data_IF_869212597292
#
_entry.id   IF_869212597292
#
_cell.length_a   1.000
_cell.length_b   1.000
_cell.length_c   1.000
_cell.angle_alpha   90.00
_cell.angle_beta   90.00
_cell.angle_gamma   90.00
#
_symmetry.space_group_name_H-M   'P 1'
#
loop_
_entity.id
_entity.type
_entity.pdbx_description
1 polymer ?
#
# COMPACT_ATOMS: atom_id res chain seq x y z
N UNK A 1 6.02 -31.55 -2.92
CA UNK A 1 5.49 -30.18 -3.13
C UNK A 1 7.04 -28.88 -3.98
N UNK A 2 6.52 -28.34 -4.69
CA UNK A 2 7.26 -27.31 -5.51
C UNK A 2 6.95 -26.15 -4.98
N UNK A 3 7.97 -25.39 -4.30
CA UNK A 3 8.06 -24.05 -3.79
C UNK A 3 7.74 -23.19 -4.88
N UNK A 4 6.81 -22.86 -5.01
CA UNK A 4 6.62 -21.46 -6.48
C UNK A 4 7.23 -20.10 -5.90
N UNK A 5 7.08 -19.93 -4.84
CA UNK A 5 7.31 -18.97 -4.57
C UNK A 5 8.50 -19.03 -3.53
N UNK A 6 9.69 -17.95 -3.41
CA UNK A 6 10.72 -18.42 -2.45
C UNK A 6 11.03 -17.01 -1.78
N UNK A 7 10.06 -16.39 -0.21
CA UNK A 7 9.52 -15.65 0.67
C UNK A 7 10.66 -15.64 2.07
N UNK A 8 11.18 -14.88 2.38
CA UNK A 8 11.89 -14.98 3.52
C UNK A 8 10.93 -14.54 5.06
N UNK A 9 9.74 -14.65 5.05
CA UNK A 9 8.59 -14.47 5.81
C UNK A 9 8.19 -15.85 6.00
N UNK A 10 7.38 -16.26 7.45
CA UNK A 10 6.73 -17.25 7.56
C UNK A 10 5.82 -17.37 6.87
N UNK A 11 5.05 -18.82 6.92
CA UNK A 11 4.29 -19.21 5.91
C UNK A 11 2.87 -20.11 6.84
N UNK A 12 2.14 -19.71 6.81
CA UNK A 12 1.28 -20.31 7.78
C UNK A 12 0.32 -20.76 6.56
N UNK A 13 -0.41 -22.14 6.99
CA UNK A 13 -1.45 -22.62 5.78
C UNK A 13 -2.93 -22.42 7.26
N UNK A 14 -3.63 -22.77 5.84
CA UNK A 14 -5.56 -22.79 6.58
C UNK A 14 -5.59 -20.96 5.37
N UNK A 15 -6.66 -20.84 6.51
CA UNK A 15 -7.31 -19.74 5.85
C UNK A 15 -7.55 -18.43 6.85
N UNK A 16 -6.31 -17.80 6.63
CA UNK A 16 -6.26 -16.59 7.58
C UNK A 16 -6.89 -15.37 7.58
N UNK A 17 -8.21 -15.19 6.89
CA UNK A 17 -9.07 -14.07 6.79
C UNK A 17 -10.38 -14.33 6.70
N UNK A 18 -11.17 -13.89 6.96
CA UNK A 18 -12.63 -13.95 7.33
C UNK A 18 -13.03 -14.82 6.09
N UNK A 19 -14.00 -15.59 6.09
CA UNK A 19 -14.82 -16.27 5.36
C UNK A 19 -16.44 -16.14 5.77
N UNK A 20 -17.66 -15.59 4.47
CA UNK A 20 -18.78 -15.53 5.09
C UNK A 20 -19.60 -15.84 3.63
N UNK A 21 -20.96 -16.11 4.00
CA UNK A 21 -21.71 -16.95 2.99
C UNK A 21 -22.92 -15.35 3.23
N UNK A 22 -22.97 -14.59 1.80
CA UNK A 22 -24.05 -13.80 1.92
C UNK A 22 -25.19 -14.18 0.86
N UNK A 23 -26.04 -13.55 0.60
CA UNK A 23 -27.12 -13.61 -0.19
C UNK A 23 -27.50 -12.02 -0.63
N UNK A 24 -27.40 -11.59 -2.00
CA UNK A 24 -27.75 -10.68 -2.74
C UNK A 24 -29.12 -10.48 -3.62
N UNK A 25 -30.17 -10.14 -3.81
CA UNK A 25 -30.82 -10.09 -4.61
C UNK A 25 -30.96 -10.17 -6.36
N UNK A 26 -31.23 -10.72 -7.34
CA UNK A 26 -30.86 -10.72 -8.53
C UNK A 26 -30.88 -10.01 -9.57
N UNK A 27 -31.43 -8.51 -9.03
CA UNK A 27 -31.55 -7.05 -9.21
C UNK A 27 -30.45 -6.72 -8.64
N UNK A 28 -29.47 -6.35 -8.61
CA UNK A 28 -28.99 -5.61 -7.98
C UNK A 28 -27.07 -4.79 -8.95
N UNK A 29 -27.10 -4.18 -7.87
CA UNK A 29 -25.45 -2.87 -8.14
C UNK A 29 -23.97 -4.33 -7.69
N UNK A 30 -23.74 -4.65 -9.23
CA UNK A 30 -23.05 -5.78 -9.12
C UNK A 30 -21.29 -5.38 -8.59
N UNK A 31 -21.60 -4.30 -9.19
CA UNK A 31 -19.72 -3.58 -9.04
C UNK A 31 -19.88 -1.96 -9.28
N UNK A 32 -19.36 -1.03 -8.36
CA UNK A 32 -19.05 0.49 -8.05
C UNK A 32 -17.99 0.85 -7.94
N UNK A 33 -17.49 1.47 -8.58
CA UNK A 33 -16.08 1.88 -9.14
C UNK A 33 -16.02 3.40 -8.77
N UNK A 34 -15.20 4.21 -7.77
CA UNK A 34 -15.18 5.25 -7.84
C UNK A 34 -13.91 6.27 -8.64
N UNK A 35 -13.73 7.28 -8.91
CA UNK A 35 -12.53 7.97 -9.21
C UNK A 35 -13.09 9.47 -8.58
N UNK A 36 -12.67 10.22 -7.68
CA UNK A 36 -12.48 11.48 -7.08
C UNK A 36 -10.97 12.04 -7.80
N UNK A 37 -11.35 13.19 -8.06
CA UNK A 37 -10.58 14.06 -9.10
C UNK A 37 -10.82 15.45 -8.22
N UNK A 38 -9.82 16.41 -8.40
CA UNK A 38 -9.73 17.97 -8.58
C UNK A 38 -9.34 18.81 -9.79
N UNK A 39 -10.26 19.70 -9.88
CA UNK A 39 -9.20 20.38 -11.00
C UNK A 39 -7.89 20.94 -11.12
N UNK A 40 -7.69 21.53 -12.04
CA UNK A 40 -6.17 21.90 -12.12
C UNK A 40 -5.63 22.86 -11.16
N UNK A 41 -6.45 24.10 -10.14
CA UNK A 41 -6.09 24.76 -9.13
C UNK A 41 -6.78 24.06 -7.70
N UNK A 42 -7.20 22.89 -7.84
CA UNK A 42 -7.48 22.21 -6.60
C UNK A 42 -8.25 22.72 -5.82
N UNK A 43 -9.34 23.66 -6.35
CA UNK A 43 -10.11 23.93 -5.63
C UNK A 43 -11.55 23.36 -5.71
N UNK A 44 -11.76 23.01 -6.42
CA UNK A 44 -13.22 21.70 -6.84
C UNK A 44 -13.03 20.64 -7.46
N UNK A 45 -14.35 19.52 -6.63
CA UNK A 45 -13.72 18.17 -7.33
C UNK A 45 -14.89 17.76 -8.05
N UNK A 46 -13.82 16.70 -8.91
CA UNK A 46 -15.29 15.82 -9.86
C UNK A 46 -15.34 14.73 -8.58
N UNK A 47 -16.42 13.61 -8.76
CA UNK A 47 -16.39 12.35 -8.98
C UNK A 47 -16.86 11.86 -9.32
N UNK A 48 -15.96 10.47 -10.26
CA UNK A 48 -16.76 9.95 -11.58
C UNK A 48 -17.21 8.49 -10.43
N UNK A 49 -18.24 8.56 -11.38
CA UNK A 49 -19.00 6.67 -10.30
C UNK A 49 -19.26 5.67 -11.70
N UNK A 50 -18.44 4.42 -11.78
CA UNK A 50 -18.96 3.89 -12.99
C UNK A 50 -19.73 2.78 -11.81
N UNK A 51 -20.47 2.28 -12.43
CA UNK A 51 -21.93 1.38 -11.96
C UNK A 51 -22.28 0.06 -12.95
N UNK A 52 -21.39 -1.01 -12.47
CA UNK A 52 -22.27 -2.25 -13.20
C UNK A 52 -23.62 -2.78 -12.26
N UNK A 53 -24.51 -3.17 -13.02
CA UNK A 53 -26.04 -3.67 -12.51
C UNK A 53 -25.99 -5.00 -13.18
N UNK A 54 -26.80 -5.66 -12.05
CA UNK A 54 -27.04 -7.37 -12.86
C UNK A 54 -28.92 -6.89 -12.54
N UNK A 55 -29.01 -6.93 -14.44
CA UNK A 55 -30.55 -6.35 -14.19
C UNK A 55 -30.71 -4.99 -14.71
N UNK A 56 -31.74 -4.29 -14.42
CA UNK A 56 -32.16 -3.12 -14.73
C UNK A 56 -32.40 -2.57 -13.89
N UNK A 57 -32.66 -0.56 -13.97
CA UNK A 57 -33.00 0.15 -13.31
C UNK A 57 -32.15 1.17 -12.58
N UNK A 58 -32.64 2.54 -12.42
CA UNK A 58 -32.27 3.43 -11.64
C UNK A 58 -31.20 3.54 -9.99
N UNK A 59 -30.05 4.13 -10.26
CA UNK A 59 -29.50 3.90 -9.01
C UNK A 59 -29.49 5.36 -8.65
N UNK A 60 -30.01 5.75 -7.20
CA UNK A 60 -29.79 7.49 -7.05
C UNK A 60 -28.72 7.54 -5.96
N UNK A 61 -27.95 8.54 -6.43
CA UNK A 61 -26.26 8.65 -5.90
C UNK A 61 -26.72 10.12 -5.13
N UNK A 62 -25.94 9.80 -3.33
CA UNK A 62 -26.34 10.91 -2.62
C UNK A 62 -24.53 10.63 -2.10
N UNK A 63 -23.51 11.63 -2.45
CA UNK A 63 -22.82 11.90 -1.69
C UNK A 63 -22.76 12.96 -0.57
N UNK A 64 -22.71 12.20 0.73
CA UNK A 64 -22.74 13.02 2.15
C UNK A 64 -21.48 13.41 2.55
N UNK A 65 -21.66 14.78 3.20
CA UNK A 65 -20.15 14.73 4.65
C UNK A 65 -20.26 14.18 5.65
N UNK A 66 -19.40 14.21 5.93
CA UNK A 66 -19.04 13.75 7.48
C UNK A 66 -20.37 13.96 8.53
N UNK A 67 -21.43 15.09 8.81
CA UNK A 67 -22.47 15.64 8.94
C UNK A 67 -23.64 14.73 8.77
N UNK A 68 -23.04 13.99 7.27
CA UNK A 68 -24.63 13.39 6.85
C UNK A 68 -25.73 14.12 5.67
N UNK A 69 -25.02 15.13 5.91
CA UNK A 69 -25.87 15.78 4.81
C UNK A 69 -25.02 16.03 3.38
N UNK A 70 -26.07 15.41 2.12
CA UNK A 70 -26.02 15.45 0.85
C UNK A 70 -24.97 16.84 0.43
N UNK A 71 -24.35 16.84 -0.21
CA UNK A 71 -23.31 18.08 -0.90
C UNK A 71 -23.38 17.61 -2.12
N UNK A 72 -23.71 16.64 -2.88
CA UNK A 72 -23.90 16.42 -3.97
C UNK A 72 -25.25 15.04 -4.27
N UNK A 73 -26.49 15.21 -5.38
CA UNK A 73 -26.53 14.21 -5.87
C UNK A 73 -26.83 13.95 -7.55
N UNK A 74 -27.36 13.06 -8.01
CA UNK A 74 -26.97 12.27 -9.24
C UNK A 74 -28.27 10.82 -9.37
N UNK A 75 -29.04 10.50 -10.36
CA UNK A 75 -29.21 9.53 -10.52
C UNK A 75 -29.03 8.86 -11.81
N UNK A 76 -28.47 7.72 -11.73
CA UNK A 76 -27.85 6.99 -13.19
C UNK A 76 -29.04 5.84 -13.68
N UNK A 77 -29.24 5.83 -14.85
CA UNK A 77 -30.07 5.42 -15.47
C UNK A 77 -29.86 3.88 -15.91
N UNK A 78 -29.13 2.87 -15.42
CA UNK A 78 -28.72 1.38 -15.46
C UNK A 78 -26.97 1.68 -15.20
N UNK A 79 -26.22 0.46 -16.04
CA UNK A 79 -24.99 0.86 -16.09
C UNK A 79 -24.39 1.46 -16.44
N UNK A 80 -23.24 1.84 -16.04
CA UNK A 80 -22.64 3.45 -16.89
C UNK A 80 -22.14 4.19 -16.13
N UNK A 81 -21.33 5.49 -16.45
CA UNK A 81 -20.42 6.19 -15.65
C UNK A 81 -21.00 7.50 -15.38
N UNK A 82 -21.04 8.53 -14.19
CA UNK A 82 -21.88 9.22 -14.15
C UNK A 82 -20.71 10.62 -13.33
N UNK A 83 -20.97 11.53 -13.74
CA UNK A 83 -20.08 12.40 -12.93
C UNK A 83 -20.87 13.41 -12.10
N UNK A 84 -20.21 13.74 -10.87
CA UNK A 84 -20.69 14.32 -9.96
C UNK A 84 -20.01 15.44 -9.72
N UNK A 85 -20.17 16.95 -9.76
CA UNK A 85 -18.96 17.60 -9.08
C UNK A 85 -20.05 18.36 -7.56
N UNK A 86 -18.34 18.64 -7.10
CA UNK A 86 -18.38 18.95 -5.77
C UNK A 86 -17.53 20.58 -5.53
N UNK A 87 -18.36 21.52 -5.19
CA UNK A 87 -17.77 22.83 -5.24
C UNK A 87 -16.60 22.71 -3.29
N UNK A 88 -15.32 22.83 -4.09
CA UNK A 88 -14.49 23.27 -3.07
C UNK A 88 -14.40 21.72 -1.75
N UNK A 89 -14.33 20.83 -2.06
CA UNK A 89 -14.11 19.73 -1.08
C UNK A 89 -13.70 19.81 -0.55
N UNK A 90 -13.39 19.36 0.89
CA UNK A 90 -12.81 18.97 1.81
C UNK A 90 -11.86 17.81 1.07
N UNK A 91 -10.16 18.30 1.10
CA UNK A 91 -9.09 17.28 0.40
C UNK A 91 -9.05 15.57 2.00
N UNK A 92 -8.29 14.67 0.82
CA UNK A 92 -8.28 13.62 1.45
C UNK A 92 -6.43 13.71 1.40
N UNK A 93 -5.86 13.78 2.40
CA UNK A 93 -4.65 13.59 3.18
C UNK A 93 -4.37 13.03 3.96
N UNK A 94 -3.06 12.32 4.10
CA UNK A 94 -2.53 11.89 5.47
C UNK A 94 -2.34 12.13 6.79
N UNK A 95 -2.09 13.60 6.43
CA UNK A 95 -2.43 14.85 7.36
C UNK A 95 -4.01 15.21 7.69
N UNK A 96 -4.87 14.72 6.80
CA UNK A 96 -6.34 15.69 7.60
C UNK A 96 -6.80 14.53 6.49
N UNK A 97 -7.52 13.13 6.75
CA UNK A 97 -8.33 12.38 5.87
C UNK A 97 -9.83 12.10 5.83
N UNK A 98 -9.90 13.43 5.55
CA UNK A 98 -11.59 13.30 4.98
C UNK A 98 -12.13 12.85 4.29
N UNK A 99 -13.15 12.49 5.18
CA UNK A 99 -13.97 11.30 3.60
C UNK A 99 -15.62 11.84 3.86
N UNK A 100 -15.94 11.88 2.61
CA UNK A 100 -17.43 11.54 2.46
C UNK A 100 -18.08 9.97 2.20
N UNK A 101 -19.31 9.76 2.16
CA UNK A 101 -19.72 8.71 1.95
C UNK A 101 -21.11 8.85 0.74
N UNK A 102 -20.05 7.80 0.28
CA UNK A 102 -20.94 8.09 -1.40
C UNK A 102 -22.26 6.58 -1.26
N UNK A 103 -23.51 7.61 -0.69
CA UNK A 103 -24.64 6.40 -0.97
C UNK A 103 -25.44 5.96 -2.25
N UNK A 104 -25.17 4.66 -2.69
CA UNK A 104 -26.10 4.29 -3.96
C UNK A 104 -26.90 3.43 -3.59
N UNK A 105 -28.12 4.16 -4.21
CA UNK A 105 -29.48 3.29 -3.44
C UNK A 105 -29.94 3.04 -5.12
N UNK A 106 -30.45 1.26 -5.09
CA UNK A 106 -30.76 0.85 -6.31
C UNK A 106 -32.44 1.07 -6.23
N UNK A 107 -33.22 1.95 -6.95
CA UNK A 107 -34.64 1.90 -6.79
C UNK A 107 -35.46 0.88 -7.01
N UNK A 108 -36.39 0.41 -6.47
CA UNK A 108 -37.29 -0.92 -6.36
C UNK A 108 -36.60 -1.82 -5.73
N UNK A 109 -35.70 -1.47 -5.17
CA UNK A 109 -34.58 -2.98 -4.23
C UNK A 109 -34.42 -2.12 -2.92
N UNK A 110 -34.46 -2.60 -2.13
CA UNK A 110 -33.74 -2.45 -0.69
C UNK A 110 -31.80 -2.31 -0.63
N UNK A 111 -31.47 -2.48 -1.53
CA UNK A 111 -30.00 -2.27 -1.85
C UNK A 111 -29.64 -1.21 -1.15
N UNK A 112 -29.01 -0.74 -0.19
CA UNK A 112 -27.59 0.67 -0.42
C UNK A 112 -26.64 0.30 -0.35
N UNK A 113 -25.58 0.67 -1.07
CA UNK A 113 -24.00 0.76 -0.48
C UNK A 113 -23.82 1.77 -0.20
N UNK A 114 -22.97 1.82 0.57
CA UNK A 114 -21.98 3.23 0.98
C UNK A 114 -20.73 2.84 0.71
N UNK A 115 -19.95 3.97 -0.26
CA UNK A 115 -18.46 3.71 -0.69
C UNK A 115 -17.87 5.02 0.28
N UNK A 116 -16.45 5.23 0.66
CA UNK A 116 -15.79 5.81 1.44
C UNK A 116 -15.30 6.73 0.11
N UNK A 117 -14.83 8.55 -0.08
CA UNK A 117 -14.78 9.42 -0.91
C UNK A 117 -13.88 9.95 -0.25
N UNK A 118 -12.64 9.73 -0.54
CA UNK A 118 -11.53 11.12 -0.27
C UNK A 118 -11.03 11.80 -1.52
N UNK A 119 -11.47 13.00 -2.10
CA UNK A 119 -10.91 13.86 -2.59
C UNK A 119 -9.71 14.43 -2.77
N UNK A 120 -8.82 13.77 -3.58
CA UNK A 120 -7.88 13.98 -3.55
C UNK A 120 -6.84 13.73 -5.34
N UNK A 121 -6.08 14.52 -5.87
CA UNK A 121 -5.60 14.33 -6.75
C UNK A 121 -3.64 14.00 -6.95
N UNK A 122 -3.26 12.49 -7.46
CA UNK A 122 -2.00 12.57 -7.68
C UNK A 122 -1.66 12.59 -9.04
N UNK A 123 -0.06 13.30 -9.12
CA UNK A 123 0.07 13.20 -10.37
C UNK A 123 1.78 13.14 -10.00
N UNK A 124 2.37 12.79 -10.95
CA UNK A 124 3.86 12.64 -11.58
C UNK A 124 4.23 13.73 -12.12
N UNK A 125 4.81 14.63 -11.23
CA UNK A 125 5.00 15.63 -12.78
C UNK A 125 6.85 16.12 -12.04
N UNK A 126 7.36 15.89 -13.59
CA UNK A 126 8.64 16.30 -13.82
C UNK A 126 9.54 14.86 -12.92
N UNK A 127 9.87 15.13 -11.81
CA UNK A 127 10.74 14.06 -11.02
C UNK A 127 10.33 13.88 -9.52
N UNK A 128 8.79 14.48 -9.57
CA UNK A 128 8.11 14.35 -8.01
C UNK A 128 6.62 14.03 -8.49
N UNK A 129 6.63 13.31 -7.39
CA UNK A 129 4.86 12.93 -6.77
C UNK A 129 4.22 14.01 -5.61
N UNK A 130 3.17 14.26 -6.62
CA UNK A 130 2.07 15.51 -5.69
C UNK A 130 0.94 15.25 -5.31
N UNK A 131 0.58 15.29 -4.21
CA UNK A 131 -0.71 15.40 -3.75
C UNK A 131 -1.06 16.08 -3.85
N UNK A 132 -2.64 16.57 -4.51
CA UNK A 132 -3.11 18.23 -4.26
C UNK A 132 -2.03 19.14 -4.91
N UNK A 133 -1.06 19.07 -5.50
CA UNK A 133 -0.41 19.77 -6.37
C UNK A 133 0.99 20.17 -5.18
N UNK A 134 0.77 19.51 -4.07
CA UNK A 134 2.11 19.37 -3.16
C UNK A 134 3.03 18.51 -2.97
N UNK A 135 4.28 18.86 -2.88
CA UNK A 135 4.98 18.00 -3.08
C UNK A 135 5.62 16.70 -1.93
N UNK A 136 5.31 15.55 -1.93
CA UNK A 136 5.09 14.55 -0.52
C UNK A 136 6.39 14.22 -0.10
N UNK A 137 6.91 14.14 0.90
CA UNK A 137 8.40 13.20 1.62
C UNK A 137 7.18 11.83 2.06
N UNK A 138 7.49 10.68 2.08
CA UNK A 138 7.17 9.49 2.21
C UNK A 138 8.17 9.08 3.33
N UNK A 139 7.35 9.42 4.54
CA UNK A 139 8.15 8.38 6.11
C UNK A 139 7.55 7.37 5.91
N UNK A 140 8.03 6.32 5.38
CA UNK A 140 7.48 5.19 5.25
C UNK A 140 7.59 3.77 6.43
N UNK A 141 6.93 3.03 5.91
CA UNK A 141 7.78 1.62 6.88
C UNK A 141 6.94 0.16 5.76
N UNK A 142 8.14 -0.28 5.67
CA UNK A 142 7.14 -1.74 5.04
C UNK A 142 6.43 -2.52 6.33
N UNK A 143 5.20 -3.32 6.29
CA UNK A 143 4.40 -3.99 6.83
C UNK A 143 3.60 -5.04 6.60
N UNK A 144 4.61 -6.39 7.32
CA UNK A 144 3.94 -7.63 7.36
C UNK A 144 2.54 -7.44 8.13
N UNK A 145 1.66 -8.35 7.37
CA UNK A 145 0.02 -8.12 8.74
C UNK A 145 0.65 -9.54 9.63
N UNK A 146 0.86 -9.28 10.50
CA UNK A 146 1.53 -10.27 11.47
C UNK A 146 1.29 -9.78 12.95
N UNK A 147 0.77 -10.95 13.92
CA UNK A 147 0.67 -11.01 15.45
C UNK A 147 1.29 -12.27 15.89
N UNK A 148 2.16 -12.27 17.06
CA UNK A 148 2.38 -12.97 18.09
C UNK A 148 2.00 -13.68 18.09
N UNK A 149 0.91 -14.12 18.40
CA UNK A 149 -0.29 -14.56 18.91
C UNK A 149 -1.47 -15.08 17.72
N UNK A 150 -1.63 -14.66 16.52
CA UNK A 150 -2.84 -15.24 15.82
C UNK A 150 -1.91 -15.57 14.38
N UNK A 151 -0.48 -15.11 14.14
CA UNK A 151 0.09 -15.24 12.77
C UNK A 151 -0.24 -14.21 11.75
N UNK A 152 -0.94 -14.95 10.89
CA UNK A 152 -1.78 -13.92 9.68
C UNK A 152 -3.09 -13.17 10.25
N UNK A 153 -3.59 -13.74 11.28
CA UNK A 153 -4.60 -13.12 11.75
C UNK A 153 -4.43 -11.82 12.93
N UNK A 154 -4.64 -10.98 12.39
CA UNK A 154 -4.23 -9.61 12.73
C UNK A 154 -5.86 -9.18 13.41
N UNK A 155 -6.09 -8.73 14.64
CA UNK A 155 -7.74 -8.31 15.34
C UNK A 155 -7.66 -6.69 14.86
N UNK A 156 -9.07 -5.93 14.35
CA UNK A 156 -9.07 -4.39 13.99
C UNK A 156 -8.68 -3.50 15.30
N UNK A 157 -7.67 -3.74 16.42
CA UNK A 157 -7.61 -3.31 17.24
C UNK A 157 -6.17 -3.04 17.08
N UNK A 158 -5.60 -4.70 16.83
CA UNK A 158 -3.96 -4.13 16.69
C UNK A 158 -3.67 -3.54 15.18
N UNK A 159 -4.52 -3.01 14.50
CA UNK A 159 -4.29 -2.76 12.96
C UNK A 159 -4.22 -1.56 13.43
N UNK A 160 -5.52 -1.28 14.41
CA UNK A 160 -5.35 0.31 14.99
C UNK A 160 -4.31 1.14 15.32
N UNK A 161 -3.72 -0.55 16.82
CA UNK A 161 -2.52 0.21 17.20
C UNK A 161 -1.43 0.58 16.43
N UNK A 162 -1.31 -0.57 15.54
CA UNK A 162 -0.23 -0.55 14.62
C UNK A 162 -0.32 1.25 13.80
N UNK A 163 -1.72 1.48 13.31
CA UNK A 163 -1.38 2.88 12.92
C UNK A 163 -1.19 3.85 13.76
N UNK A 164 -1.71 3.46 14.61
CA UNK A 164 -1.94 4.87 16.33
C UNK A 164 -0.02 5.01 16.19
N UNK A 165 0.92 4.12 16.02
CA UNK A 165 2.59 3.86 16.76
C UNK A 165 2.85 4.53 15.10
N UNK A 166 2.39 4.03 14.18
CA UNK A 166 2.85 5.04 12.65
C UNK A 166 2.58 6.26 13.00
N UNK A 167 1.67 6.42 13.39
CA UNK A 167 1.50 8.02 13.44
C UNK A 167 1.96 8.93 14.46
N UNK A 168 2.18 7.92 15.63
CA UNK A 168 2.93 8.74 16.81
C UNK A 168 4.37 8.88 16.36
N UNK A 169 5.09 8.10 15.45
CA UNK A 169 6.48 8.08 15.48
C UNK A 169 6.72 9.27 13.94
N UNK A 170 5.60 10.03 13.32
CA UNK A 170 5.69 10.60 11.94
C UNK A 170 5.67 9.76 11.14
N UNK A 171 5.51 8.00 11.08
CA UNK A 171 5.34 7.35 10.17
C UNK A 171 3.90 8.16 9.24
N UNK A 172 4.30 8.29 8.10
CA UNK A 172 3.07 8.86 7.15
C UNK A 172 2.58 7.90 5.61
N UNK A 173 3.12 6.99 5.82
CA UNK A 173 3.45 5.94 4.60
C UNK A 173 3.78 4.10 4.85
N UNK A 174 2.77 3.56 4.63
CA UNK A 174 2.83 2.41 4.30
C UNK A 174 3.02 1.43 2.98
N UNK A 175 4.08 0.28 3.44
CA UNK A 175 4.11 -0.52 1.85
C UNK A 175 3.23 -1.81 2.22
N UNK A 176 2.48 -2.75 1.97
CA UNK A 176 1.55 -3.77 2.34
C UNK A 176 2.93 -4.55 2.04
N UNK A 177 4.04 -4.64 2.43
CA UNK A 177 4.90 -5.96 1.81
C UNK A 177 4.71 -7.83 2.21
N UNK A 178 4.77 -8.66 1.43
CA UNK A 178 4.36 -8.86 -0.12
C UNK A 178 3.16 -9.28 -0.32
N UNK A 179 2.32 -8.57 -0.12
CA UNK A 179 0.87 -9.07 -0.45
C UNK A 179 -0.41 -8.18 -0.18
N UNK A 180 -1.37 -8.47 -0.59
CA UNK A 180 -2.52 -7.47 -0.11
C UNK A 180 -2.80 -7.75 1.23
N UNK A 181 -2.91 -6.88 2.37
CA UNK A 181 -3.16 -6.99 3.72
C UNK A 181 -4.98 -7.32 3.72
N UNK A 182 -5.65 -7.55 4.83
CA UNK A 182 -6.98 -7.62 5.13
C UNK A 182 -7.62 -6.13 4.73
N UNK A 183 -8.99 -6.15 4.35
CA UNK A 183 -9.61 -5.28 3.21
C UNK A 183 -9.69 -3.99 4.77
N UNK A 184 -9.92 -4.55 5.88
CA UNK A 184 -10.26 -3.28 7.02
C UNK A 184 -8.60 -2.65 7.06
N UNK A 185 -7.45 -2.80 6.80
CA UNK A 185 -6.87 -2.61 6.78
C UNK A 185 -6.66 -1.60 5.81
N UNK A 186 -7.07 -1.18 4.75
CA UNK A 186 -7.28 -0.14 4.13
C UNK A 186 -8.35 0.80 4.01
N UNK A 187 -9.35 0.09 4.64
CA UNK A 187 -10.46 1.09 5.32
C UNK A 187 -10.09 1.56 6.56
N UNK A 188 -9.36 1.50 7.12
CA UNK A 188 -8.29 1.74 8.60
C UNK A 188 -7.56 3.21 7.86
N UNK A 189 -6.61 2.85 6.89
CA UNK A 189 -5.37 3.85 6.34
C UNK A 189 -6.71 5.05 5.44
N UNK A 190 -7.33 4.69 5.07
CA UNK A 190 -8.41 5.65 4.68
C UNK A 190 -9.24 6.77 5.65
N UNK A 191 -9.68 6.21 6.64
CA UNK A 191 -9.95 6.78 8.20
C UNK A 191 -8.58 7.53 8.58
N UNK A 192 -7.90 7.07 9.32
CA UNK A 192 -6.71 7.25 9.79
C UNK A 192 -5.66 8.38 9.51
N UNK A 193 -5.42 8.12 8.05
CA UNK A 193 -4.88 8.79 7.42
C UNK A 193 -3.33 8.42 6.97
N UNK A 194 -2.99 6.93 6.57
CA UNK A 194 -1.65 6.59 5.60
C UNK A 194 -1.83 6.94 4.79
N UNK A 195 -0.89 7.35 3.59
CA UNK A 195 -0.42 6.80 2.31
C UNK A 195 0.32 4.99 1.77
N UNK A 196 -0.76 4.53 1.14
CA UNK A 196 -0.86 2.92 1.08
C UNK A 196 0.27 2.66 -0.60
N UNK A 197 0.98 1.91 -0.01
CA UNK A 197 1.75 1.40 -1.27
C UNK A 197 0.96 -0.27 -1.46
N UNK A 198 -0.02 -0.43 -2.52
CA UNK A 198 -0.57 -1.83 -2.41
C UNK A 198 0.18 -2.62 -3.11
N UNK A 199 0.94 -3.75 -2.58
CA UNK A 199 1.80 -4.89 -2.86
C UNK A 199 1.08 -5.72 -3.67
N UNK A 200 1.11 -6.27 -5.01
CA UNK A 200 0.67 -7.79 -5.40
C UNK A 200 1.82 -8.91 -5.01
N UNK A 201 0.94 -9.79 -4.20
CA UNK A 201 1.15 -11.35 -4.03
C UNK A 201 2.11 -11.75 -5.04
N UNK A 202 3.38 -11.02 -5.68
CA UNK A 202 4.58 -11.63 -5.70
C UNK A 202 5.70 -11.49 -5.63
N UNK A 203 6.21 -13.12 -5.30
CA UNK A 203 7.66 -12.68 -4.97
C UNK A 203 8.28 -14.43 -5.28
N UNK A 204 9.49 -14.32 -5.48
CA UNK A 204 10.22 -15.86 -6.20
C UNK A 204 11.49 -15.15 -6.20
N UNK A 205 12.07 -14.50 -5.47
CA UNK A 205 13.96 -14.15 -5.33
C UNK A 205 14.78 -15.33 -5.38
N UNK A 206 14.30 -16.67 -4.78
CA UNK A 206 14.67 -18.15 -4.78
C UNK A 206 14.63 -18.43 -6.49
N UNK A 207 13.94 -17.82 -7.23
CA UNK A 207 14.26 -18.60 -8.60
C UNK A 207 15.26 -17.45 -9.57
N UNK A 208 15.97 -16.57 -8.74
CA UNK A 208 16.72 -15.67 -9.36
C UNK A 208 16.09 -14.63 -10.28
N UNK A 209 16.74 -13.12 -10.24
CA UNK A 209 16.40 -12.14 -11.44
C UNK A 209 16.57 -12.02 -12.43
N UNK A 210 17.33 -13.48 -12.90
CA UNK A 210 18.10 -13.06 -14.69
C UNK A 210 17.18 -14.26 -15.31
N UNK A 211 17.43 -15.54 -15.98
CA UNK A 211 17.33 -16.07 -16.80
C UNK A 211 16.15 -17.00 -16.22
N UNK A 212 16.05 -17.30 -14.95
CA UNK A 212 14.99 -18.76 -14.23
C UNK A 212 14.15 -17.89 -14.18
N UNK A 213 14.54 -15.99 -13.54
CA UNK A 213 13.12 -15.70 -13.34
C UNK A 213 11.57 -16.04 -13.81
N UNK A 214 10.80 -15.70 -12.83
CA UNK A 214 9.71 -16.41 -13.55
C UNK A 214 8.50 -15.36 -14.25
N UNK A 215 9.64 -14.76 -14.28
CA UNK A 215 8.76 -12.91 -14.88
C UNK A 215 8.71 -13.18 -16.58
N UNK A 216 9.54 -13.93 -17.00
CA UNK A 216 10.00 -14.53 -18.09
C UNK A 216 9.30 -15.64 -18.82
N UNK A 217 8.46 -16.72 -17.58
CA UNK A 217 7.94 -17.44 -18.02
C UNK A 217 6.37 -17.40 -18.31
N UNK A 218 5.87 -18.01 -19.57
CA UNK A 218 5.00 -17.64 -20.02
C UNK A 218 3.59 -18.81 -19.26
N UNK A 219 3.97 -19.57 -18.53
CA UNK A 219 3.49 -20.50 -18.05
C UNK A 219 2.83 -20.02 -16.63
N UNK A 220 3.68 -18.61 -16.00
CA UNK A 220 3.33 -17.97 -14.99
C UNK A 220 2.78 -16.71 -15.57
N UNK A 221 2.55 -16.41 -16.70
CA UNK A 221 1.75 -15.02 -16.83
C UNK A 221 0.59 -14.95 -17.03
N UNK A 222 -0.04 -15.46 -16.42
CA UNK A 222 -1.37 -15.60 -15.79
C UNK A 222 -1.69 -15.55 -14.30
N UNK A 223 -0.50 -16.27 -13.86
CA UNK A 223 -0.01 -15.60 -12.05
C UNK A 223 -0.01 -14.16 -12.08
N UNK A 224 1.00 -13.97 -12.44
CA UNK A 224 1.27 -12.24 -12.58
C UNK A 224 0.21 -11.47 -12.64
N UNK A 225 -0.43 -11.99 -13.66
CA UNK A 225 -1.45 -10.68 -14.35
C UNK A 225 -2.93 -10.75 -12.88
N UNK A 226 -3.18 -11.95 -12.93
CA UNK A 226 -4.40 -12.38 -11.90
C UNK A 226 -4.27 -11.83 -10.86
N UNK A 227 -2.94 -11.63 -10.09
CA UNK A 227 -2.30 -10.94 -8.87
C UNK A 227 -2.62 -9.78 -8.81
N UNK A 228 -2.19 -9.32 -10.07
CA UNK A 228 -2.05 -7.98 -10.07
C UNK A 228 -3.40 -7.12 -9.92
N UNK A 229 -4.40 -7.66 -10.89
CA UNK A 229 -5.64 -7.91 -11.28
C UNK A 229 -6.48 -7.43 -9.70
N UNK A 230 -6.36 -8.35 -8.93
CA UNK A 230 -6.75 -8.56 -7.70
C UNK A 230 -6.26 -7.71 -6.53
N UNK A 231 -5.52 -7.26 -7.19
CA UNK A 231 -4.97 -6.06 -5.72
C UNK A 231 -5.30 -4.76 -6.28
N UNK A 232 -5.31 -4.33 -7.77
CA UNK A 232 -6.34 -3.41 -8.20
C UNK A 232 -7.43 -3.45 -7.90
N UNK A 233 -8.41 -4.44 -8.13
CA UNK A 233 -9.76 -3.95 -8.42
C UNK A 233 -10.70 -4.50 -6.81
N UNK A 234 -9.57 -4.89 -6.04
CA UNK A 234 -9.99 -4.77 -4.51
C UNK A 234 -9.70 -3.71 -3.61
N UNK A 235 -8.72 -2.55 -4.46
CA UNK A 235 -8.06 -1.67 -3.68
C UNK A 235 -8.78 -0.37 -4.32
N UNK A 236 -9.17 -0.61 -5.63
CA UNK A 236 -9.37 0.81 -6.63
C UNK A 236 -10.56 1.92 -5.60
N UNK A 237 -11.00 1.92 -4.81
CA UNK A 237 -12.12 2.78 -4.16
C UNK A 237 -11.00 3.60 -3.15
N UNK A 238 -10.19 3.07 -2.35
CA UNK A 238 -9.02 3.11 -1.11
C UNK A 238 -8.68 5.02 -1.84
N UNK A 239 -8.74 5.70 -1.42
CA UNK A 239 -8.09 7.21 -1.48
C UNK A 239 -6.62 7.00 -0.71
N UNK A 240 -6.46 6.11 0.49
CA UNK A 240 -5.18 5.97 0.84
C UNK A 240 -4.35 5.10 -0.12
N UNK A 241 -4.38 4.35 -1.36
CA UNK A 241 -3.97 3.71 -2.05
C UNK A 241 -3.13 4.84 -3.19
N UNK A 242 -2.05 5.23 -3.03
CA UNK A 242 -1.71 6.22 -3.90
C UNK A 242 -0.46 5.04 -4.97
N UNK A 243 0.00 4.13 -5.00
CA UNK A 243 0.66 3.16 -5.44
C UNK A 243 0.42 2.04 -5.72
N UNK A 244 0.58 1.37 -6.94
CA UNK A 244 0.17 0.13 -6.80
C UNK A 244 1.80 -0.38 -7.45
N UNK A 245 2.15 -1.75 -6.30
CA UNK A 245 3.14 -2.08 -6.64
C UNK A 245 2.79 -3.65 -7.33
N UNK A 246 3.54 -3.83 -8.70
CA UNK A 246 3.62 -4.94 -8.76
C UNK A 246 4.46 -6.23 -8.70
N UNK A 247 5.30 -6.48 -7.41
CA UNK A 247 5.01 -7.13 -6.46
C UNK A 247 6.72 -7.14 -6.46
N UNK A 248 7.29 -8.00 -5.90
CA UNK A 248 8.67 -7.98 -4.92
C UNK A 248 9.80 -9.25 -5.45
N UNK A 249 11.09 -8.53 -5.56
CA UNK A 249 12.26 -9.86 -5.90
C UNK A 249 11.84 -10.59 -6.55
N UNK A 250 10.92 -10.46 -7.71
CA UNK A 250 10.49 -11.78 -8.92
C UNK A 250 11.34 -11.29 -10.43
N UNK A 251 12.54 -10.31 -10.60
CA UNK A 251 13.34 -10.42 -11.58
C UNK A 251 12.38 -9.53 -12.44
N UNK A 252 13.02 -9.53 -13.54
CA UNK A 252 12.16 -8.85 -14.52
C UNK A 252 12.02 -9.60 -16.10
N UNK A 253 10.75 -8.73 -16.34
CA UNK A 253 10.41 -9.59 -17.96
C UNK A 253 9.01 -9.00 -18.03
N UNK A 254 8.87 -9.82 -19.27
CA UNK A 254 7.71 -9.43 -19.95
C UNK A 254 6.19 -9.74 -19.04
N UNK A 255 6.10 -10.59 -18.51
CA UNK A 255 5.08 -11.06 -17.48
C UNK A 255 5.24 -9.53 -16.51
N UNK A 256 5.70 -8.92 -16.04
CA UNK A 256 5.94 -7.37 -15.74
C UNK A 256 5.06 -6.22 -16.12
N UNK A 257 6.14 -6.35 -17.25
CA UNK A 257 5.38 -5.36 -18.34
C UNK A 257 4.09 -5.41 -18.88
N UNK A 258 3.30 -6.64 -19.30
CA UNK A 258 2.26 -6.78 -19.73
C UNK A 258 1.46 -6.52 -18.04
N UNK A 259 1.47 -6.65 -16.87
CA UNK A 259 0.97 -5.78 -15.43
C UNK A 259 0.79 -4.60 -15.61
N UNK A 260 1.85 -4.10 -15.79
CA UNK A 260 2.17 -2.50 -15.67
C UNK A 260 1.55 -1.95 -16.67
N UNK A 261 1.50 -2.26 -18.05
CA UNK A 261 0.49 -1.89 -18.85
C UNK A 261 -0.98 -1.68 -18.67
N UNK A 262 -1.31 -3.00 -17.89
CA UNK A 262 -2.71 -3.85 -17.96
C UNK A 262 -2.81 -2.42 -16.30
N UNK A 263 -2.21 -2.37 -15.30
CA UNK A 263 -2.60 -1.28 -14.30
C UNK A 263 -2.80 0.21 -15.16
N UNK A 264 -1.64 0.74 -15.90
CA UNK A 264 -1.64 2.21 -16.31
C UNK A 264 -3.46 1.94 -17.30
N UNK A 265 -3.70 1.17 -18.02
CA UNK A 265 -4.89 0.88 -18.72
C UNK A 265 -6.20 1.26 -17.71
N UNK A 266 -5.98 0.63 -16.70
CA UNK A 266 -7.13 0.59 -15.62
C UNK A 266 -7.24 1.69 -14.62
N UNK A 267 -6.02 1.68 -13.97
CA UNK A 267 -5.95 2.85 -13.82
C UNK A 267 -4.85 4.24 -13.78
N UNK A 268 -5.37 5.24 -14.68
CA UNK A 268 -4.16 6.27 -14.54
C UNK A 268 -4.29 6.73 -13.52
N UNK A 269 -4.67 6.98 -12.66
CA UNK A 269 -4.46 8.48 -11.38
C UNK A 269 -3.54 7.81 -10.37
N UNK A 270 -3.64 6.79 -10.53
CA UNK A 270 -1.84 6.17 -9.32
C UNK A 270 -0.48 5.91 -10.62
N UNK A 271 0.43 6.17 -9.74
CA UNK A 271 1.76 5.42 -10.00
C UNK A 271 1.86 3.79 -9.79
N UNK A 272 2.82 3.34 -10.78
CA UNK A 272 3.04 2.11 -10.14
C UNK A 272 4.34 1.52 -10.29
N UNK A 273 4.86 1.20 -9.69
CA UNK A 273 5.98 0.80 -9.09
C UNK A 273 6.81 -0.41 -9.06
N UNK A 274 7.99 -0.42 -9.70
CA UNK A 274 8.80 -2.32 -9.39
C UNK A 274 9.99 -2.14 -9.34
N UNK A 275 10.72 -2.43 -8.32
CA UNK A 275 11.96 -2.21 -8.01
C UNK A 275 13.01 -3.03 -8.93
N UNK A 276 13.22 -4.12 -9.65
CA UNK A 276 13.34 -4.38 -10.85
C UNK A 276 13.04 -4.20 -11.76
N UNK A 277 12.43 -3.58 -12.24
CA UNK A 277 12.48 -2.18 -13.45
C UNK A 277 13.42 -1.37 -13.08
N UNK A 278 14.58 -1.25 -12.24
CA UNK A 278 15.70 -0.55 -12.27
C UNK A 278 15.56 1.03 -12.73
N UNK A 279 13.91 1.56 -12.82
CA UNK A 279 13.94 2.75 -13.45
C UNK A 279 13.24 3.23 -14.84
N UNK A 280 13.50 1.70 -15.75
CA UNK A 280 12.57 1.70 -16.80
C UNK A 280 11.63 2.63 -16.95
N UNK A 281 11.26 2.34 -18.29
CA UNK A 281 9.74 2.04 -18.73
C UNK A 281 8.08 1.74 -18.25
N UNK A 282 8.87 0.73 -17.42
CA UNK A 282 7.52 -0.27 -16.83
C UNK A 282 7.83 0.40 -15.12
N UNK A 283 8.32 1.16 -14.64
CA UNK A 283 7.76 1.70 -13.49
C UNK A 283 7.97 3.26 -13.62
N UNK A 284 6.57 3.97 -12.97
CA UNK A 284 6.85 5.19 -12.67
C UNK A 284 7.42 6.19 -12.00
N UNK A 285 8.29 4.87 -10.61
CA UNK A 285 8.61 5.63 -9.67
C UNK A 285 10.35 5.02 -9.87
N UNK A 286 11.41 5.55 -9.41
CA UNK A 286 12.52 4.82 -9.28
C UNK A 286 12.77 4.44 -7.63
N UNK A 287 12.73 3.22 -7.78
CA UNK A 287 12.28 2.85 -6.19
C UNK A 287 13.35 1.41 -5.61
N UNK A 288 14.50 1.70 -5.92
CA UNK A 288 15.70 0.99 -5.33
C UNK A 288 15.34 0.49 -3.98
N UNK A 289 16.01 -0.60 -3.85
CA UNK A 289 16.31 -1.31 -2.07
C UNK A 289 17.94 -0.77 -1.95
N UNK A 290 17.80 -0.20 -0.88
CA UNK A 290 19.01 -0.28 0.25
C UNK A 290 20.30 0.47 -0.27
N UNK A 291 19.22 1.19 -1.61
CA UNK A 291 20.65 2.49 -2.23
C UNK A 291 21.61 3.25 -0.99
N UNK A 292 22.70 3.09 -0.98
CA UNK A 292 23.80 3.77 -0.52
C UNK A 292 23.63 5.16 -0.57
N UNK A 293 24.20 6.22 0.21
CA UNK A 293 24.10 7.54 0.35
C UNK A 293 24.85 8.02 -1.41
N UNK A 294 25.89 7.62 -1.81
CA UNK A 294 26.69 8.05 -2.88
C UNK A 294 25.52 7.75 -4.16
N UNK A 295 24.97 6.63 -4.06
CA UNK A 295 23.75 6.37 -5.24
C UNK A 295 22.54 7.51 -5.35
N UNK A 296 21.99 7.60 -3.84
CA UNK A 296 21.01 8.59 -4.18
C UNK A 296 21.15 9.90 -3.97
N UNK A 297 22.70 10.41 -3.55
CA UNK A 297 23.04 12.13 -3.90
C UNK A 297 23.69 12.09 -5.07
N UNK A 298 24.24 10.90 -6.35
CA UNK A 298 24.08 10.53 -7.69
C UNK A 298 22.69 11.10 -8.39
N UNK A 299 21.92 10.41 -7.56
CA UNK A 299 20.30 10.53 -8.32
C UNK A 299 19.72 11.94 -8.30
N UNK A 300 20.01 12.57 -6.33
CA UNK A 300 19.57 13.71 -6.15
C UNK A 300 19.86 14.91 -7.32
N UNK A 301 21.32 14.95 -7.78
CA UNK A 301 22.15 15.92 -8.24
C UNK A 301 21.57 16.02 -9.92
N UNK A 302 20.86 14.61 -10.10
CA UNK A 302 20.36 14.45 -11.90
C UNK A 302 19.74 15.74 -12.02
N UNK A 303 19.77 16.55 -13.35
CA UNK A 303 18.85 17.72 -13.79
C UNK A 303 18.02 17.00 -14.92
N UNK A 304 18.23 15.81 -15.42
CA UNK A 304 17.31 15.21 -16.12
C UNK A 304 16.67 13.71 -15.88
N UNK A 305 16.04 13.61 -14.42
CA UNK A 305 15.36 13.02 -13.77
C UNK A 305 14.48 12.75 -14.19
N UNK A 306 13.57 12.21 -14.73
CA UNK A 306 12.04 12.11 -15.11
C UNK A 306 11.24 11.46 -14.26
N UNK A 307 11.50 10.98 -12.76
CA UNK A 307 10.87 10.17 -11.86
C UNK A 307 11.47 10.37 -10.89
N UNK A 308 10.62 10.34 -9.42
CA UNK A 308 11.47 10.58 -8.09
C UNK A 308 11.83 9.11 -8.09
N UNK A 309 13.08 9.37 -6.95
CA UNK A 309 13.66 7.92 -6.16
C UNK A 309 12.67 7.87 -4.58
N UNK A 310 12.58 6.92 -4.50
CA UNK A 310 11.74 6.39 -3.40
C UNK A 310 12.37 5.18 -3.37
N UNK A 311 12.77 5.09 -1.57
CA UNK A 311 13.28 3.52 -1.67
C UNK A 311 12.37 2.97 -1.35
N UNK A 312 11.77 1.86 -1.84
CA UNK A 312 11.33 1.09 -1.91
C UNK A 312 11.46 -0.04 -0.69
N UNK A 313 12.49 0.02 0.07
CA UNK A 313 13.40 -0.87 1.32
C UNK A 313 14.43 0.11 1.89
N UNK A 314 14.76 0.50 2.89
CA UNK A 314 16.10 0.94 3.51
C UNK A 314 16.09 0.91 4.68
N UNK A 315 16.98 0.90 5.33
CA UNK A 315 17.45 0.63 6.98
C UNK A 315 17.07 -0.72 7.53
N UNK A 316 17.53 -1.60 6.70
CA UNK A 316 17.42 -3.08 7.60
C UNK A 316 18.20 -3.30 8.68
N UNK A 317 16.79 -3.60 9.43
CA UNK A 317 17.66 -3.83 11.14
C UNK A 317 18.31 -5.20 11.06
N UNK A 318 18.59 -6.25 10.43
CA UNK A 318 18.90 -7.28 10.89
C UNK A 318 20.49 -7.56 11.78
N UNK A 319 19.96 -7.72 12.82
CA UNK A 319 20.84 -7.92 14.22
C UNK A 319 21.04 -6.19 14.62
N UNK A 320 22.45 -5.86 15.19
CA UNK A 320 23.00 -4.65 15.41
C UNK A 320 23.02 -3.76 14.25
N UNK A 321 22.39 -3.49 13.21
CA UNK A 321 22.50 -3.29 11.74
C UNK A 321 21.88 -1.91 11.64
N UNK A 322 21.05 -1.67 12.37
CA UNK A 322 20.05 -0.49 11.72
C UNK A 322 20.98 0.96 12.10
N UNK A 323 20.90 2.14 11.32
CA UNK A 323 21.21 3.45 11.55
C UNK A 323 21.37 4.08 10.24
N UNK A 324 22.00 5.90 10.58
CA UNK A 324 22.43 6.50 9.07
C UNK A 324 21.09 7.00 8.92
N UNK A 325 19.47 7.13 9.54
CA UNK A 325 18.64 7.88 9.39
C UNK A 325 18.72 9.24 8.82
N UNK A 326 20.08 9.90 9.81
CA UNK A 326 20.31 11.46 9.58
C UNK A 326 21.08 11.63 8.05
N UNK A 327 21.66 10.72 7.84
CA UNK A 327 22.48 10.64 6.38
C UNK A 327 21.26 10.70 5.14
N UNK A 328 20.60 9.48 5.22
CA UNK A 328 19.09 9.35 4.14
C UNK A 328 18.43 11.20 4.45
N UNK A 329 18.19 11.12 5.14
CA UNK A 329 16.77 12.43 5.34
C UNK A 329 17.80 13.61 5.33
N UNK A 330 19.20 14.24 5.52
CA UNK A 330 20.06 15.10 4.94
C UNK A 330 19.48 15.28 3.73
N UNK A 331 20.00 13.99 2.91
CA UNK A 331 19.86 14.04 1.14
C UNK A 331 18.21 13.94 0.62
N UNK A 332 17.56 13.19 1.27
CA UNK A 332 16.15 13.83 1.24
C UNK A 332 15.45 15.23 1.22
N UNK A 333 15.81 15.43 2.20
CA UNK A 333 15.57 17.31 2.48
C UNK A 333 16.53 18.24 1.27
N UNK A 334 17.63 17.58 0.95
CA UNK A 334 18.88 18.66 -0.12
C UNK A 334 18.28 18.31 -1.22
N UNK A 335 17.11 17.51 -1.37
CA UNK A 335 17.18 17.03 -3.19
C UNK A 335 15.56 16.91 -3.62
N UNK A 336 14.86 17.87 -4.27
CA UNK A 336 13.62 17.92 -4.29
C UNK A 336 12.86 16.01 -5.02
N UNK A 337 14.26 15.98 -5.76
CA UNK A 337 13.83 14.45 -6.50
C UNK A 337 13.67 12.52 -5.72
N UNK A 338 14.42 13.20 -3.92
CA UNK A 338 14.12 12.37 -3.48
C UNK A 338 12.79 12.62 -2.88
N UNK A 339 12.06 11.57 -2.98
CA UNK A 339 10.75 11.85 -1.74
C UNK A 339 11.17 10.33 -0.68
N UNK A 340 11.72 10.18 -0.18
CA UNK A 340 12.24 9.64 0.51
C UNK A 340 12.12 7.78 0.67
N UNK A 341 10.97 7.10 1.64
CA UNK A 341 11.64 5.30 1.17
C UNK A 341 10.37 5.45 2.45
N UNK A 342 10.79 3.31 1.92
CA UNK A 342 10.21 2.36 3.21
C UNK A 342 10.81 1.71 4.61
N UNK A 343 10.84 1.95 5.17
CA UNK A 343 12.24 0.85 6.49
C UNK A 343 11.58 -0.39 6.49
N UNK A 344 12.75 -1.30 6.01
CA UNK A 344 12.29 -2.26 6.18
C UNK A 344 12.61 -2.95 8.03
N UNK A 345 12.08 -3.40 8.58
CA UNK A 345 10.61 -3.18 8.40
C UNK A 345 9.79 -2.75 9.32
N UNK A 346 8.27 -2.13 10.07
CA UNK A 346 7.52 -2.35 10.90
C UNK A 346 7.74 -3.01 11.94
N UNK A 347 7.47 -4.61 12.15
CA UNK A 347 7.09 -5.07 13.27
C UNK A 347 8.10 -6.41 13.15
N UNK A 348 8.57 -6.46 14.08
CA UNK A 348 9.83 -7.84 14.97
C UNK A 348 8.30 -8.97 14.27
N UNK A 349 8.72 -10.46 13.36
CA UNK A 349 8.10 -10.95 12.44
C UNK A 349 7.42 -12.29 13.46
N UNK A 350 8.34 -12.37 14.62
CA UNK A 350 8.23 -13.52 15.45
C UNK A 350 7.04 -13.54 16.17
N UNK A 351 6.95 -14.81 16.72
CA UNK A 351 5.74 -15.74 17.58
C UNK A 351 6.09 -16.15 18.66
N UNK A 352 4.98 -15.70 19.51
CA UNK A 352 4.89 -15.86 21.10
C UNK A 352 4.69 -17.32 21.20
N UNK A 353 5.63 -17.64 22.05
CA UNK A 353 5.88 -19.39 21.93
C UNK A 353 6.90 -19.65 23.80
N UNK A 354 6.39 -20.79 23.65
CA UNK A 354 6.48 -21.20 25.42
C UNK A 354 7.67 -22.56 25.01
N UNK A 355 8.77 -22.13 25.79
CA UNK A 355 10.39 -22.54 25.63
C UNK A 355 9.44 -24.21 26.62
N UNK A 356 10.82 -25.00 26.53
CA UNK A 356 10.80 -26.65 27.01
C UNK A 356 10.79 -26.37 28.70
N UNK A 357 11.51 -24.74 29.03
CA UNK A 357 11.29 -24.70 30.54
C UNK A 357 10.50 -23.46 30.95
N UNK A 358 9.52 -23.22 30.10
CA UNK A 358 8.18 -22.69 30.55
C UNK A 358 7.85 -20.98 30.23
N UNK A 359 9.72 -20.65 29.86
CA UNK A 359 10.01 -19.18 29.22
C UNK A 359 9.40 -19.21 28.38
N UNK A 360 8.48 -17.34 28.44
CA UNK A 360 7.83 -16.92 27.16
C UNK A 360 9.32 -16.76 26.50
N UNK A 361 9.06 -17.11 24.83
CA UNK A 361 10.17 -16.62 23.98
C UNK A 361 9.73 -15.86 22.89
N UNK A 362 9.49 -14.95 22.16
CA UNK A 362 9.64 -14.75 20.75
C UNK A 362 10.40 -15.64 19.83
N UNK A 363 9.74 -16.77 19.38
CA UNK A 363 10.22 -17.81 18.27
C UNK A 363 10.45 -17.72 16.68
N UNK A 364 10.94 -17.71 16.45
CA UNK A 364 11.08 -17.99 14.71
C UNK A 364 11.66 -19.01 14.10
N UNK A 365 11.91 -19.42 13.03
CA UNK A 365 12.34 -20.54 12.38
C UNK A 365 13.28 -22.04 13.01
N UNK A 366 14.35 -21.47 13.55
CA UNK A 366 14.97 -23.29 13.68
C UNK A 366 14.60 -23.22 15.60
N UNK A 367 14.04 -22.66 16.13
CA UNK A 367 13.38 -22.30 17.56
C UNK A 367 12.45 -23.31 17.85
N UNK A 368 11.10 -23.78 16.46
CA UNK A 368 10.52 -24.85 16.56
C UNK A 368 11.01 -26.24 16.17
N UNK A 369 12.12 -25.80 15.42
CA UNK A 369 12.70 -27.29 15.16
C UNK A 369 14.13 -27.04 14.23
N UNK A 370 14.54 -28.02 14.04
CA UNK A 370 16.21 -28.24 13.78
C UNK A 370 16.13 -28.57 11.73
N UNK A 371 15.00 -29.08 11.76
CA UNK A 371 14.88 -29.75 10.06
C UNK A 371 14.16 -28.66 9.35
N UNK A 372 13.26 -27.58 9.53
CA UNK A 372 12.84 -27.06 8.69
C UNK A 372 13.56 -25.20 8.11
N UNK A 373 13.39 -24.66 7.50
CA UNK A 373 14.19 -23.74 6.97
C UNK A 373 14.05 -22.74 7.55
N UNK A 374 15.27 -22.07 8.14
CA UNK A 374 15.17 -20.60 9.26
C UNK A 374 16.47 -20.18 8.25
N UNK A 375 16.08 -18.52 8.43
CA UNK A 375 16.84 -17.71 7.83
C UNK A 375 17.11 -16.64 9.26
N UNK A 376 17.13 -17.74 10.72
CA UNK A 376 17.90 -17.17 11.48
C UNK A 376 17.15 -15.97 11.80
N UNK A 377 17.41 -14.69 12.29
CA UNK A 377 17.04 -13.74 12.90
C UNK A 377 16.47 -12.46 11.64
N UNK A 378 16.52 -12.67 10.35
CA UNK A 378 15.95 -12.19 9.78
C UNK A 378 14.70 -11.69 9.73
N UNK A 379 13.60 -12.30 10.40
CA UNK A 379 12.64 -11.94 10.75
C UNK A 379 11.86 -10.81 11.65
N UNK A 380 13.43 -10.60 12.85
CA UNK A 380 13.02 -9.39 13.66
C UNK A 380 14.05 -8.19 13.52
N UNK A 381 13.78 -7.58 12.15
CA UNK A 381 14.07 -6.47 11.94
C UNK A 381 13.41 -5.35 11.95
N UNK A 382 12.34 -5.44 13.11
CA UNK A 382 11.36 -4.41 13.15
C UNK A 382 11.50 -3.05 14.46
N UNK A 383 11.39 -1.77 13.69
CA UNK A 383 10.80 -0.79 14.41
C UNK A 383 10.43 -0.86 15.68
N UNK A 384 9.31 -1.75 15.38
CA UNK A 384 9.05 -2.14 17.16
C UNK A 384 8.82 -3.33 17.43
N UNK A 385 8.86 -4.56 18.46
CA UNK A 385 8.50 -5.65 19.15
C UNK A 385 7.20 -5.89 18.29
N UNK A 386 7.44 -7.51 18.66
CA UNK A 386 6.16 -7.80 18.25
C UNK A 386 4.83 -7.49 18.82
N UNK A 387 4.75 -7.27 20.55
CA UNK A 387 4.36 -6.53 21.00
C UNK A 387 3.99 -5.01 21.00
N UNK A 388 4.12 -4.61 20.16
CA UNK A 388 4.34 -2.95 19.21
C UNK A 388 5.16 -2.05 20.46
N UNK A 389 6.05 -2.34 20.97
CA UNK A 389 6.40 -1.79 21.94
C UNK A 389 8.23 -1.03 21.13
N UNK A 390 8.18 0.44 20.86
CA UNK A 390 9.40 0.73 19.88
C UNK A 390 10.60 0.15 20.29
N UNK A 391 11.34 0.04 19.43
CA UNK A 391 12.71 -0.52 19.85
C UNK A 391 13.35 0.99 19.60
N UNK A 392 14.53 1.26 20.49
CA UNK A 392 15.54 2.39 20.28
C UNK A 392 15.52 2.96 18.99
N UNK A 393 15.82 2.29 17.84
CA UNK A 393 15.79 2.51 16.24
C UNK A 393 14.98 3.39 15.73
N UNK A 394 13.75 3.18 16.32
CA UNK A 394 12.24 3.91 16.27
C UNK A 394 12.09 5.35 16.57
N UNK A 395 12.97 5.42 17.82
CA UNK A 395 13.20 7.10 18.24
C UNK A 395 14.26 7.62 17.43
N UNK A 396 15.13 7.02 16.74
CA UNK A 396 15.84 7.53 15.60
C UNK A 396 15.41 7.87 14.26
N UNK A 397 14.26 7.14 13.61
CA UNK A 397 13.60 7.42 12.72
C UNK A 397 12.59 8.71 12.92
N UNK A 398 11.86 8.75 14.15
CA UNK A 398 11.09 10.14 14.34
C UNK A 398 12.12 10.97 14.33
N UNK A 399 13.41 11.10 14.83
CA UNK A 399 14.07 12.28 15.04
C UNK A 399 14.36 13.18 13.66
N UNK A 400 14.83 12.29 13.01
CA UNK A 400 14.94 12.51 11.46
C UNK A 400 14.13 12.66 10.28
N UNK A 401 12.91 11.74 10.76
CA UNK A 401 11.81 12.56 9.90
C UNK A 401 10.76 13.44 10.27
N UNK A 402 11.24 13.90 11.15
CA UNK A 402 10.35 15.06 11.80
C UNK A 402 10.83 16.33 11.13
N UNK A 403 10.22 17.36 11.40
CA UNK A 403 10.56 18.71 10.83
C UNK A 403 11.49 19.36 11.87
N UNK A 404 12.83 19.89 11.77
CA UNK A 404 13.49 20.42 12.61
C UNK A 404 12.54 21.58 13.67
N UNK A 405 13.15 21.35 14.92
CA UNK A 405 12.00 22.49 15.61
C UNK A 405 12.38 24.10 14.83
N UNK A 406 13.53 24.13 14.05
CA UNK A 406 13.76 25.23 13.63
C UNK A 406 13.07 26.10 12.26
N UNK A 407 12.38 25.05 11.74
CA UNK A 407 12.17 24.89 10.48
C UNK A 407 10.36 25.47 10.80
#
# INVERSE_FOLDING_TARGET
>A
MYKRQDQDFFRYSGVGRDCYLYARNKKRIQDIRITPDLDEAYKNGSLRVTLDLKGSGNVNLELLDAAGKAVATETAKGSGTILMNVENPHKWTAETPYLYTLRATLQGSNEVIPVKVGFRKIELKGDQILVNGQAVLFKGADRHEIDPDGGYVVSPERMIQDIQVMKKFNINAVRTCHYPDDNLWYDLCDQYGLYVVAEANIESHGMGYREKTLAKRTDYAKAHMERNQRNVQRGFNHPSIIFWSLGNEAGFGPNFEACYRWIKNEDSSRAVQYEQAHGNEFTDIDCPMYADYKHMEKYGQRTDAKKPLIQCEYAHAMGNSQGGFKEYWDLIRKYPNLQGGFIWDFVDQSVRWKGKDGVTIYAYGGDFNRYDGSDKNFCDNGLISPDRVPNPHMYDCLLYTSPSPRD
#
